data_IF_183081394150
#
_entry.id   IF_183081394150
#
_cell.length_a   1.000
_cell.length_b   1.000
_cell.length_c   1.000
_cell.angle_alpha   90.00
_cell.angle_beta   90.00
_cell.angle_gamma   90.00
#
_symmetry.space_group_name_H-M   'P 1'
#
loop_
_entity.id
_entity.type
_entity.pdbx_description
1 polymer ?
#
# COMPACT_ATOMS: atom_id res chain seq x y z
N UNK A 1 17.97 42.55 -14.10
CA UNK A 1 18.68 42.22 -13.53
C UNK A 1 18.87 42.51 -11.84
N UNK A 2 18.96 41.59 -11.19
CA UNK A 2 18.77 41.29 -9.64
C UNK A 2 17.59 41.80 -8.88
N UNK A 3 17.16 41.04 -8.48
CA UNK A 3 16.07 40.25 -7.34
C UNK A 3 14.98 39.04 -7.71
N UNK A 4 15.59 37.99 -7.37
CA UNK A 4 14.62 36.83 -7.05
C UNK A 4 16.36 35.94 -6.93
N UNK A 5 16.81 35.87 -5.56
CA UNK A 5 17.17 34.66 -4.69
C UNK A 5 17.46 35.21 -3.04
N UNK A 6 16.23 34.96 -2.87
CA UNK A 6 16.04 34.72 -0.92
C UNK A 6 15.25 34.32 -0.07
N UNK A 7 15.12 32.52 -1.37
CA UNK A 7 14.13 31.41 -0.23
C UNK A 7 14.37 30.56 -0.87
N UNK A 8 15.76 29.87 -0.46
CA UNK A 8 16.35 28.37 -0.14
C UNK A 8 17.21 28.58 0.85
N UNK A 9 17.21 28.63 2.03
CA UNK A 9 17.99 28.38 3.41
C UNK A 9 17.15 27.88 5.01
N UNK A 10 16.45 26.99 4.49
CA UNK A 10 16.30 26.34 5.86
C UNK A 10 17.01 24.23 6.09
N UNK A 11 18.36 24.51 5.97
CA UNK A 11 18.39 23.14 6.54
C UNK A 11 17.97 22.70 7.90
N UNK A 12 17.05 22.19 7.79
CA UNK A 12 16.31 21.68 9.16
C UNK A 12 16.09 20.24 8.81
N UNK A 13 15.56 19.58 7.49
CA UNK A 13 14.93 18.44 7.35
C UNK A 13 16.40 16.97 6.76
N UNK A 14 17.33 17.48 6.81
CA UNK A 14 18.65 16.33 6.12
C UNK A 14 18.96 15.48 7.49
N UNK A 15 18.03 15.28 9.07
CA UNK A 15 18.92 14.45 9.89
C UNK A 15 17.82 13.35 10.73
N UNK A 16 17.04 12.65 10.15
CA UNK A 16 15.86 12.25 10.62
C UNK A 16 16.75 11.02 11.11
N UNK A 17 17.43 10.14 9.79
CA UNK A 17 17.82 9.06 9.83
C UNK A 17 19.15 8.93 10.60
N UNK A 18 19.79 9.39 11.24
CA UNK A 18 20.84 9.61 12.07
C UNK A 18 20.85 9.49 13.42
N UNK A 19 19.39 10.00 14.47
CA UNK A 19 19.09 10.09 15.99
C UNK A 19 18.85 8.50 16.18
N UNK A 20 18.27 7.12 14.88
CA UNK A 20 17.75 5.92 15.31
C UNK A 20 18.98 5.31 15.98
N UNK A 21 20.21 5.37 16.20
CA UNK A 21 21.54 4.59 15.94
C UNK A 21 21.94 4.38 17.60
N UNK A 22 21.74 5.44 18.63
CA UNK A 22 22.23 5.27 19.73
C UNK A 22 21.16 5.65 21.10
N UNK A 23 20.34 4.72 21.21
CA UNK A 23 19.83 4.55 22.75
C UNK A 23 19.39 3.02 23.05
N UNK A 24 19.60 2.28 22.47
CA UNK A 24 19.79 0.86 23.46
C UNK A 24 20.68 0.62 24.92
N UNK A 25 19.70 0.16 25.72
CA UNK A 25 20.30 0.11 26.92
C UNK A 25 19.76 0.23 28.17
N UNK A 26 18.94 0.07 28.72
CA UNK A 26 18.69 -0.25 30.12
C UNK A 26 16.34 -0.78 29.70
N UNK A 27 16.74 -2.17 29.61
CA UNK A 27 15.44 -2.75 30.29
C UNK A 27 15.81 -3.19 31.64
N UNK A 28 14.60 -1.96 31.98
CA UNK A 28 14.13 -2.16 33.57
C UNK A 28 13.26 -3.27 33.84
N UNK A 29 13.77 -4.78 34.83
CA UNK A 29 13.00 -6.25 34.50
C UNK A 29 12.04 -6.22 35.48
N UNK A 30 10.98 -5.05 35.99
CA UNK A 30 10.56 -4.88 36.95
C UNK A 30 9.20 -4.36 36.98
N UNK A 31 8.29 -4.37 35.61
CA UNK A 31 7.09 -3.96 35.04
C UNK A 31 6.25 -5.37 35.63
N UNK A 32 5.86 -5.06 36.80
CA UNK A 32 5.01 -5.93 37.46
C UNK A 32 3.33 -6.19 36.32
N UNK A 33 3.02 -7.62 36.19
CA UNK A 33 2.04 -8.26 35.45
C UNK A 33 0.53 -7.74 36.05
N UNK A 34 0.26 -6.36 36.04
CA UNK A 34 -0.75 -6.02 36.77
C UNK A 34 -1.24 -5.29 36.27
N UNK A 35 -2.91 -4.88 35.65
CA UNK A 35 -3.34 -4.10 35.27
C UNK A 35 -3.24 -3.84 33.58
N UNK A 36 -3.29 -4.60 32.27
CA UNK A 36 -3.54 -4.44 31.10
C UNK A 36 -4.88 -4.01 31.48
N UNK A 37 -5.59 -2.96 31.68
CA UNK A 37 -6.55 -2.46 31.01
C UNK A 37 -6.62 -2.70 29.12
N UNK A 38 -7.86 -3.47 28.60
CA UNK A 38 -7.87 -3.45 27.13
C UNK A 38 -8.26 -1.84 26.62
N UNK A 39 -7.08 -1.29 26.55
CA UNK A 39 -6.97 0.05 25.69
C UNK A 39 -7.92 0.12 24.89
N UNK A 40 -8.54 1.08 24.22
CA UNK A 40 -9.54 1.51 22.75
C UNK A 40 -8.86 0.95 21.74
N UNK A 41 -9.55 0.56 20.79
CA UNK A 41 -8.51 -0.01 19.48
C UNK A 41 -8.33 1.48 18.76
N UNK A 42 -8.69 2.48 18.62
CA UNK A 42 -8.19 3.97 18.37
C UNK A 42 -7.14 4.10 19.38
N UNK A 43 -6.77 3.59 20.30
CA UNK A 43 -5.34 3.97 21.16
C UNK A 43 -4.01 3.76 20.59
N UNK A 44 -3.30 4.54 20.08
CA UNK A 44 -2.28 4.65 19.38
C UNK A 44 -1.03 4.54 19.99
N UNK A 45 0.30 3.52 19.79
CA UNK A 45 1.59 4.10 20.30
C UNK A 45 1.70 5.26 20.34
N UNK A 46 3.12 5.63 20.78
CA UNK A 46 3.53 7.09 20.46
C UNK A 46 4.08 7.23 19.04
N UNK A 47 4.88 6.26 18.69
CA UNK A 47 5.45 6.37 17.32
C UNK A 47 3.89 5.70 16.19
N UNK A 48 3.18 5.07 16.02
CA UNK A 48 2.05 5.29 15.82
C UNK A 48 1.06 6.62 15.30
N UNK A 49 1.13 7.37 16.18
CA UNK A 49 0.45 9.17 16.50
C UNK A 49 1.69 9.36 15.92
N UNK A 50 3.00 9.27 15.85
CA UNK A 50 3.70 10.37 15.38
C UNK A 50 3.45 10.14 13.90
N UNK A 51 3.87 8.82 13.53
CA UNK A 51 3.69 8.77 11.82
C UNK A 51 2.17 9.39 11.51
N UNK A 52 1.22 9.33 11.92
CA UNK A 52 -0.28 9.42 11.76
C UNK A 52 -0.25 10.75 11.11
N UNK A 53 0.16 11.98 12.31
CA UNK A 53 0.16 13.18 12.28
C UNK A 53 1.46 13.28 10.92
N UNK A 54 2.81 13.04 10.87
CA UNK A 54 3.75 13.14 10.08
C UNK A 54 3.11 13.10 8.59
N UNK A 55 2.50 11.99 8.15
CA UNK A 55 1.63 11.62 7.28
C UNK A 55 0.48 12.68 6.44
N UNK A 56 -0.28 12.89 7.72
CA UNK A 56 -1.62 13.97 7.57
C UNK A 56 -1.00 15.03 7.31
N UNK A 57 -0.01 16.00 7.75
CA UNK A 57 0.72 16.94 7.40
C UNK A 57 0.95 17.12 6.09
N UNK A 58 1.70 15.38 5.50
CA UNK A 58 2.37 15.88 4.10
C UNK A 58 1.36 15.63 3.45
N UNK A 59 0.32 14.57 3.46
CA UNK A 59 -0.80 14.86 2.60
C UNK A 59 -1.30 16.30 2.49
N UNK A 60 -1.87 16.95 3.22
CA UNK A 60 -2.25 17.95 3.33
C UNK A 60 -1.45 19.04 2.74
N UNK A 61 -0.20 19.36 2.59
CA UNK A 61 0.95 20.58 2.54
C UNK A 61 1.49 20.24 0.97
N UNK A 62 1.60 18.55 0.40
CA UNK A 62 2.25 18.07 -0.54
C UNK A 62 1.50 17.19 -1.78
N UNK A 63 0.07 16.65 -1.24
CA UNK A 63 -0.63 16.15 -1.92
C UNK A 63 -1.61 16.57 -2.14
N UNK A 64 -2.55 17.42 -1.52
CA UNK A 64 -3.57 18.09 -1.39
C UNK A 64 -4.06 19.05 -2.53
N UNK A 65 -2.76 20.52 -2.85
CA UNK A 65 -2.63 20.97 -3.72
C UNK A 65 -2.65 20.68 -5.05
N UNK A 66 -1.78 19.56 -5.19
CA UNK A 66 -2.00 19.13 -6.42
C UNK A 66 -3.18 17.68 -7.06
N UNK A 67 -4.17 17.40 -6.38
CA UNK A 67 -4.96 16.58 -6.83
C UNK A 67 -5.21 16.25 -7.53
N UNK A 68 -6.15 17.75 -7.95
CA UNK A 68 -6.88 17.74 -9.05
C UNK A 68 -6.12 17.87 -10.28
N UNK A 69 -4.59 18.39 -10.23
CA UNK A 69 -3.80 17.82 -11.46
C UNK A 69 -3.20 16.57 -11.96
N UNK A 70 -3.07 15.69 -10.74
CA UNK A 70 -3.08 14.30 -11.18
C UNK A 70 -4.46 13.55 -11.56
N UNK A 71 -5.31 13.85 -11.21
CA UNK A 71 -6.44 13.19 -11.62
C UNK A 71 -6.80 14.02 -12.96
N UNK A 72 -6.52 15.06 -13.67
CA UNK A 72 -7.08 15.56 -15.15
C UNK A 72 -5.71 14.82 -15.75
N UNK A 73 -4.34 15.06 -15.34
CA UNK A 73 -3.10 13.78 -15.51
C UNK A 73 -2.92 12.60 -16.37
N UNK A 74 -3.98 11.80 -15.51
CA UNK A 74 -4.14 10.55 -14.73
C UNK A 74 -3.35 9.62 -14.24
N UNK A 75 -2.09 10.62 -13.68
CA UNK A 75 -0.87 9.70 -13.30
C UNK A 75 -0.27 10.25 -11.78
N UNK A 76 0.35 9.82 -11.34
CA UNK A 76 1.02 9.92 -10.17
C UNK A 76 2.32 11.36 -10.35
N UNK A 77 1.71 12.68 -9.71
CA UNK A 77 3.27 13.28 -10.07
C UNK A 77 4.76 12.88 -9.40
N UNK A 78 5.92 12.98 -10.50
CA UNK A 78 7.26 12.75 -9.50
C UNK A 78 7.74 13.16 -8.63
N UNK A 79 7.29 14.44 -8.10
CA UNK A 79 7.40 15.09 -6.85
C UNK A 79 6.64 14.50 -5.51
N UNK A 80 5.33 14.07 -5.65
CA UNK A 80 4.38 13.13 -4.59
C UNK A 80 5.11 12.22 -4.56
N UNK A 81 5.76 11.23 -5.86
CA UNK A 81 6.36 9.60 -5.85
C UNK A 81 7.67 10.01 -4.98
N UNK A 82 8.27 10.72 -5.01
CA UNK A 82 9.93 11.19 -4.64
C UNK A 82 9.55 11.50 -3.28
N UNK A 83 8.57 12.39 -2.98
CA UNK A 83 7.89 12.48 -1.25
C UNK A 83 7.44 11.40 -0.59
N UNK A 84 7.11 10.57 -1.43
CA UNK A 84 6.67 9.43 -0.81
C UNK A 84 7.94 8.29 0.04
N UNK A 85 8.64 8.28 -1.06
CA UNK A 85 9.79 7.49 -1.05
C UNK A 85 10.70 8.52 0.03
N UNK A 86 11.14 9.79 -0.21
CA UNK A 86 11.74 10.54 1.27
C UNK A 86 11.78 10.03 2.21
N UNK A 87 10.28 10.01 2.70
CA UNK A 87 9.42 10.10 3.83
C UNK A 87 9.15 8.22 4.42
N UNK A 88 10.07 7.51 3.32
CA UNK A 88 9.84 5.78 4.13
C UNK A 88 8.41 5.60 4.08
N UNK A 89 7.66 6.15 3.10
CA UNK A 89 6.20 5.58 2.99
C UNK A 89 5.53 4.62 1.98
N UNK A 90 6.85 4.17 1.21
CA UNK A 90 7.01 3.04 0.30
C UNK A 90 7.56 1.79 0.60
N UNK A 91 7.62 1.86 1.92
CA UNK A 91 8.76 0.59 2.59
C UNK A 91 8.59 0.58 4.10
N UNK A 92 6.86 0.45 4.65
CA UNK A 92 6.42 0.96 5.92
C UNK A 92 7.10 -0.01 7.15
N UNK A 93 6.83 -1.42 6.73
CA UNK A 93 7.06 -2.50 7.11
C UNK A 93 8.50 -3.57 7.19
N UNK A 94 9.03 -2.66 5.91
CA UNK A 94 10.31 -3.64 5.25
C UNK A 94 11.22 -2.91 6.50
N UNK A 95 11.84 -3.90 7.01
CA UNK A 95 13.33 -3.61 7.65
C UNK A 95 14.48 -2.44 7.52
N UNK A 96 14.53 -1.99 8.51
CA UNK A 96 15.91 -0.73 8.39
C UNK A 96 17.31 -1.56 7.44
N UNK A 97 17.47 -2.83 7.76
CA UNK A 97 18.14 -3.72 7.07
C UNK A 97 18.44 -3.53 5.52
N UNK A 98 17.16 -3.62 5.18
CA UNK A 98 16.60 -3.28 3.70
C UNK A 98 16.78 -1.95 3.09
N UNK A 99 16.85 -0.90 4.16
CA UNK A 99 16.43 0.43 3.96
C UNK A 99 14.83 0.98 3.60
N UNK A 100 14.05 0.21 4.68
CA UNK A 100 12.54 0.53 4.77
C UNK A 100 12.47 1.27 6.45
N UNK A 101 11.42 1.41 7.06
CA UNK A 101 11.26 2.21 7.98
C UNK A 101 11.01 1.46 9.57
N UNK A 102 10.71 -0.09 8.75
CA UNK A 102 10.65 -0.96 10.02
C UNK A 102 9.56 -0.87 11.16
N UNK A 103 8.77 -0.52 10.67
CA UNK A 103 7.35 0.06 11.29
C UNK A 103 6.24 -1.30 11.69
N UNK A 104 5.29 -1.38 12.31
CA UNK A 104 4.10 -2.39 12.39
C UNK A 104 3.61 -1.90 11.63
N UNK A 105 2.20 -3.43 11.01
CA UNK A 105 1.22 -3.15 10.05
C UNK A 105 0.24 -1.82 10.65
N UNK A 106 0.03 -1.70 12.01
CA UNK A 106 -1.15 -0.77 12.48
C UNK A 106 -0.28 0.87 11.56
N UNK A 107 0.91 0.89 11.38
CA UNK A 107 2.10 2.00 11.38
C UNK A 107 1.34 2.12 9.74
N UNK A 108 1.52 0.85 8.81
CA UNK A 108 0.90 0.76 7.31
C UNK A 108 -0.43 1.45 6.90
N UNK A 109 -0.76 1.10 7.74
CA UNK A 109 -2.44 1.41 7.77
C UNK A 109 -3.21 2.47 7.92
N UNK A 110 -2.38 3.02 9.04
CA UNK A 110 -2.80 4.49 9.24
C UNK A 110 -2.11 5.70 7.96
N UNK A 111 -0.90 5.08 7.68
CA UNK A 111 -0.29 6.05 6.35
C UNK A 111 -1.43 5.47 4.74
N UNK A 112 -1.62 4.61 4.97
CA UNK A 112 -2.84 4.44 4.15
C UNK A 112 -3.91 5.51 4.44
N UNK A 113 -4.19 5.44 5.71
CA UNK A 113 -5.90 5.94 5.79
C UNK A 113 -5.48 7.59 5.50
N UNK A 114 -4.17 7.81 6.20
CA UNK A 114 -4.46 9.35 6.17
C UNK A 114 -3.97 9.87 4.61
N UNK A 115 -3.15 9.49 3.51
CA UNK A 115 -3.38 9.77 2.40
C UNK A 115 -4.67 9.46 1.96
N UNK A 116 -5.21 8.62 2.11
CA UNK A 116 -6.66 8.30 1.18
C UNK A 116 -7.51 9.73 1.65
N UNK A 117 -7.34 10.08 2.85
CA UNK A 117 -8.10 11.57 2.82
C UNK A 117 -8.01 12.37 2.32
N UNK A 118 -7.02 12.67 1.58
CA UNK A 118 -6.76 13.63 0.60
C UNK A 118 -6.98 12.91 -0.70
N UNK A 119 -6.20 11.60 -1.18
CA UNK A 119 -6.29 11.32 -2.64
C UNK A 119 -5.98 9.80 -2.39
N UNK A 120 -7.42 9.02 -2.25
CA UNK A 120 -7.64 7.86 -2.43
C UNK A 120 -6.46 6.97 -3.44
N UNK A 121 -6.49 7.73 -5.08
CA UNK A 121 -5.51 7.30 -5.69
C UNK A 121 -4.11 6.88 -5.52
N UNK A 122 -3.46 7.86 -4.44
CA UNK A 122 -2.27 8.15 -4.33
C UNK A 122 -1.91 6.74 -2.96
N UNK A 123 -3.38 6.93 -2.34
CA UNK A 123 -3.58 5.74 -1.10
C UNK A 123 -3.19 4.01 -1.37
N UNK A 124 -3.91 3.90 -2.99
CA UNK A 124 -3.62 2.56 -3.44
C UNK A 124 -2.62 2.56 -3.57
N UNK A 125 -1.79 3.61 -4.47
CA UNK A 125 -0.67 3.42 -4.85
C UNK A 125 0.33 2.81 -3.84
N UNK A 126 -0.01 3.56 -2.56
CA UNK A 126 0.99 3.13 -1.24
C UNK A 126 0.38 1.76 -0.92
N UNK A 127 -0.51 1.67 -0.42
CA UNK A 127 -1.48 0.23 -0.02
C UNK A 127 -0.67 -0.54 -0.94
N UNK A 128 -0.58 -0.92 -2.28
CA UNK A 128 -0.45 -2.19 -3.31
C UNK A 128 0.98 -2.28 -3.15
N UNK A 129 1.95 -1.37 -2.97
CA UNK A 129 3.84 -1.36 -2.71
C UNK A 129 3.18 -1.90 -0.95
N UNK A 130 3.22 -1.71 -0.19
CA UNK A 130 3.47 -2.33 1.10
C UNK A 130 2.30 -3.29 1.57
N UNK A 131 1.78 -3.39 0.88
CA UNK A 131 0.82 -4.72 1.47
C UNK A 131 0.81 -5.71 0.79
N UNK A 132 0.96 -5.71 -0.40
CA UNK A 132 0.90 -6.47 -1.52
C UNK A 132 2.86 -7.03 -2.36
N UNK A 133 3.48 -5.71 -2.50
CA UNK A 133 4.61 -6.15 -3.12
C UNK A 133 5.67 -6.33 -2.12
N UNK A 134 5.67 -5.50 -1.48
CA UNK A 134 6.74 -5.83 -0.27
C UNK A 134 6.80 -6.92 0.45
N UNK A 135 5.61 -7.32 1.01
CA UNK A 135 5.30 -8.68 1.95
C UNK A 135 5.90 -9.88 0.99
N UNK A 136 5.68 -9.81 -0.15
CA UNK A 136 5.63 -10.87 -1.36
C UNK A 136 7.34 -11.48 -1.18
N UNK A 137 8.28 -10.03 -1.32
CA UNK A 137 9.57 -10.14 -1.13
C UNK A 137 10.01 -10.24 0.15
N UNK A 138 9.38 -9.95 1.38
CA UNK A 138 9.90 -10.41 2.34
C UNK A 138 9.76 -11.27 2.55
N UNK A 139 8.42 -12.38 2.89
CA UNK A 139 8.52 -13.16 3.38
C UNK A 139 8.42 -14.58 2.42
N UNK A 140 9.09 -14.32 1.50
CA UNK A 140 8.82 -15.23 0.18
C UNK A 140 10.02 -15.77 -0.70
N UNK A 141 11.01 -14.02 -0.87
CA UNK A 141 12.18 -13.94 -1.41
C UNK A 141 13.29 -14.89 -0.77
N UNK A 142 14.11 -14.98 -1.27
CA UNK A 142 15.55 -15.64 -1.06
C UNK A 142 16.17 -14.34 -0.72
N UNK A 143 17.52 -14.79 -0.02
CA UNK A 143 18.39 -13.78 0.71
C UNK A 143 18.79 -12.47 -0.82
N UNK A 144 19.37 -13.20 -1.78
CA UNK A 144 19.51 -12.37 -3.15
C UNK A 144 18.51 -11.42 -3.56
N UNK A 145 17.47 -12.01 -3.55
CA UNK A 145 16.39 -11.62 -4.09
C UNK A 145 15.70 -10.03 -2.98
N UNK A 146 15.69 -10.27 -1.81
CA UNK A 146 15.60 -9.48 -0.73
C UNK A 146 16.46 -8.09 -0.73
N UNK A 147 17.98 -8.33 -0.87
CA UNK A 147 18.82 -7.84 -1.54
C UNK A 147 19.12 -7.25 -2.33
N UNK A 148 18.73 -7.49 -3.66
CA UNK A 148 17.91 -7.06 -4.90
C UNK A 148 17.02 -5.91 -5.09
N UNK A 149 15.94 -6.16 -3.97
CA UNK A 149 14.83 -5.26 -4.67
C UNK A 149 14.64 -4.77 -3.34
N UNK A 150 14.08 -5.33 -1.69
CA UNK A 150 13.93 -4.54 -1.05
C UNK A 150 14.52 -2.92 -0.84
N UNK A 151 15.63 -2.85 -0.79
CA UNK A 151 16.46 -1.21 -0.73
C UNK A 151 15.75 -0.67 -2.11
N UNK A 152 15.67 -1.14 -2.93
CA UNK A 152 14.42 -0.05 -4.09
C UNK A 152 13.30 -0.40 -4.13
N UNK A 153 13.08 -1.03 -3.72
CA UNK A 153 11.35 -1.08 -3.13
C UNK A 153 11.19 0.21 -2.13
N UNK A 154 12.12 0.13 -1.47
CA UNK A 154 12.07 1.32 -0.20
C UNK A 154 12.39 2.22 -0.22
N UNK A 155 13.05 2.83 -1.60
CA UNK A 155 13.73 4.24 -2.13
C UNK A 155 13.57 4.59 -3.37
N UNK A 156 13.15 3.70 -4.08
CA UNK A 156 13.22 4.39 -5.37
C UNK A 156 12.42 3.77 -7.00
N UNK A 157 11.70 2.60 -6.27
CA UNK A 157 11.53 1.93 -7.52
C UNK A 157 10.34 1.46 -7.12
N UNK A 158 9.24 1.51 -7.89
CA UNK A 158 7.70 0.94 -7.68
C UNK A 158 7.43 -0.42 -8.31
N UNK A 159 6.61 -1.04 -6.95
CA UNK A 159 6.11 -2.31 -7.64
C UNK A 159 4.58 -2.60 -8.34
N UNK A 160 4.29 -3.79 -9.04
CA UNK A 160 3.11 -4.24 -9.23
C UNK A 160 2.85 -5.58 -9.24
N UNK A 161 2.27 -5.76 -8.45
CA UNK A 161 1.10 -7.00 -8.58
C UNK A 161 0.16 -7.84 -9.38
N UNK A 162 0.60 -8.79 -9.97
CA UNK A 162 -0.16 -9.69 -11.60
C UNK A 162 -0.70 -10.68 -11.42
N UNK A 163 -2.07 -10.58 -10.42
CA UNK A 163 -2.58 -11.61 -10.87
C UNK A 163 -4.21 -11.76 -11.63
N UNK A 164 -4.58 -10.75 -12.02
CA UNK A 164 -6.20 -10.65 -12.67
C UNK A 164 -5.35 -10.60 -14.21
N UNK A 165 -6.44 -11.69 -14.90
CA UNK A 165 -6.51 -11.67 -16.35
C UNK A 165 -8.05 -11.19 -17.47
N UNK A 166 -7.88 -10.83 -18.54
CA UNK A 166 -9.55 -10.79 -19.00
C UNK A 166 -10.47 -11.89 -18.86
N UNK A 167 -9.94 -13.53 -18.62
CA UNK A 167 -10.76 -14.42 -18.23
C UNK A 167 -10.37 -14.96 -16.81
N UNK A 168 -10.16 -14.15 -15.68
CA UNK A 168 -9.38 -14.69 -14.61
C UNK A 168 -9.59 -13.51 -13.52
N UNK A 169 -10.95 -12.90 -13.34
CA UNK A 169 -10.99 -11.87 -11.94
C UNK A 169 -11.16 -12.69 -10.54
N UNK A 170 -13.21 -12.67 -10.27
CA UNK A 170 -13.10 -13.03 -8.90
C UNK A 170 -12.69 -15.10 -8.47
N UNK A 171 -12.02 -15.78 -10.18
CA UNK A 171 -12.25 -16.64 -10.08
C UNK A 171 -10.49 -16.97 -10.45
N UNK A 172 -9.76 -16.17 -9.65
CA UNK A 172 -8.19 -15.55 -10.23
C UNK A 172 -7.44 -16.95 -10.18
N UNK A 173 -7.59 -18.06 -9.99
CA UNK A 173 -7.19 -19.31 -10.32
C UNK A 173 -6.93 -19.47 -11.40
N UNK A 174 -8.18 -19.28 -12.32
CA UNK A 174 -8.62 -19.82 -13.62
C UNK A 174 -7.46 -18.91 -15.07
N UNK A 175 -6.27 -18.36 -14.35
CA UNK A 175 -5.03 -17.69 -15.26
C UNK A 175 -4.70 -18.64 -16.24
N UNK A 176 -4.55 -18.03 -17.30
CA UNK A 176 -4.10 -18.78 -18.21
C UNK A 176 -2.97 -18.72 -18.88
N UNK A 177 -2.18 -17.11 -18.10
CA UNK A 177 -0.60 -16.97 -18.39
C UNK A 177 0.03 -18.42 -18.11
N UNK A 178 0.96 -18.79 -18.50
CA UNK A 178 1.71 -20.02 -18.91
C UNK A 178 3.31 -19.80 -18.07
N UNK A 179 3.92 -20.33 -17.85
CA UNK A 179 5.19 -20.23 -17.62
C UNK A 179 6.00 -21.26 -18.10
N UNK A 180 6.46 -21.82 -19.23
CA UNK A 180 6.95 -22.82 -19.29
C UNK A 180 8.52 -22.96 -19.33
N UNK A 181 9.00 -23.97 -18.73
CA UNK A 181 10.27 -24.34 -18.30
C UNK A 181 11.05 -24.47 -19.87
N UNK A 182 12.12 -23.73 -19.95
CA UNK A 182 12.83 -23.99 -21.30
C UNK A 182 14.38 -24.09 -21.19
N UNK A 183 15.31 -25.08 -20.90
CA UNK A 183 16.30 -25.05 -20.20
C UNK A 183 16.61 -24.73 -18.82
N UNK A 184 17.48 -23.53 -18.20
CA UNK A 184 17.49 -23.24 -16.94
C UNK A 184 16.35 -22.11 -16.91
N UNK A 185 15.67 -21.44 -17.79
CA UNK A 185 14.78 -20.60 -17.60
C UNK A 185 13.43 -21.01 -17.51
N UNK A 186 12.28 -19.90 -17.59
CA UNK A 186 11.50 -19.94 -17.75
C UNK A 186 10.91 -18.98 -19.04
N UNK A 187 10.19 -19.38 -19.96
CA UNK A 187 9.38 -18.05 -20.93
C UNK A 187 8.41 -18.26 -20.49
N UNK A 188 7.65 -17.11 -20.25
CA UNK A 188 6.25 -16.76 -20.09
C UNK A 188 5.00 -15.99 -21.33
N UNK A 189 3.96 -16.63 -21.38
CA UNK A 189 3.28 -16.16 -22.61
C UNK A 189 1.93 -15.93 -21.82
N UNK A 190 1.19 -15.03 -22.12
CA UNK A 190 -0.61 -14.63 -21.64
C UNK A 190 -0.26 -12.86 -21.35
N UNK A 191 -1.26 -12.92 -20.94
CA UNK A 191 -1.89 -11.31 -20.42
C UNK A 191 -1.94 -10.99 -19.29
N UNK A 192 -1.94 -9.78 -18.51
CA UNK A 192 -2.78 -9.67 -17.40
C UNK A 192 -3.79 -8.53 -17.68
N UNK A 193 -4.52 -7.99 -16.68
CA UNK A 193 -5.69 -6.90 -16.45
C UNK A 193 -5.88 -6.29 -15.57
N UNK A 194 -5.89 -5.00 -15.50
CA UNK A 194 -6.10 -4.30 -14.30
C UNK A 194 -5.17 -4.01 -13.58
N UNK A 195 -3.58 -3.96 -13.66
CA UNK A 195 -2.64 -3.87 -13.39
C UNK A 195 -2.41 -2.68 -12.40
N UNK A 196 -2.61 -2.62 -11.31
CA UNK A 196 -2.62 -0.87 -10.85
C UNK A 196 -0.76 -0.70 -10.54
N UNK A 197 -0.69 0.70 -10.37
CA UNK A 197 1.01 1.08 -10.23
C UNK A 197 1.84 0.17 -11.61
N UNK A 198 1.32 -0.19 -12.38
CA UNK A 198 1.84 -0.93 -13.70
C UNK A 198 2.75 0.60 -14.31
N UNK A 199 2.44 1.49 -14.76
CA UNK A 199 2.71 2.69 -15.29
C UNK A 199 4.13 3.32 -14.94
N UNK A 200 4.04 2.96 -13.44
CA UNK A 200 5.62 3.58 -12.92
C UNK A 200 6.20 2.01 -12.63
N UNK A 201 5.91 1.06 -12.31
CA UNK A 201 6.40 0.40 -11.66
C UNK A 201 7.70 -0.16 -12.26
N UNK A 202 8.80 -0.63 -11.86
CA UNK A 202 10.27 -1.28 -12.24
C UNK A 202 10.17 -2.60 -12.03
N UNK A 203 9.44 -2.93 -10.92
CA UNK A 203 9.19 -4.64 -10.93
C UNK A 203 8.26 -4.73 -11.25
N UNK A 204 7.71 -6.29 -11.50
CA UNK A 204 6.50 -7.22 -11.85
C UNK A 204 6.29 -8.21 -10.82
N UNK A 205 5.47 -8.78 -9.39
CA UNK A 205 5.10 -10.22 -9.31
C UNK A 205 4.00 -10.77 -9.99
N UNK A 206 4.59 -11.85 -11.06
CA UNK A 206 3.51 -12.06 -11.93
C UNK A 206 3.49 -13.61 -11.54
N UNK A 207 2.01 -13.64 -11.23
CA UNK A 207 1.25 -15.17 -11.19
C UNK A 207 0.93 -16.11 -12.69
N UNK A 208 2.16 -16.91 -12.81
CA UNK A 208 1.67 -17.73 -14.18
C UNK A 208 1.55 -18.93 -13.96
N UNK A 209 0.74 -19.95 -15.09
CA UNK A 209 0.86 -21.36 -14.10
C UNK A 209 2.33 -22.29 -15.15
N UNK A 210 2.95 -22.56 -14.35
CA UNK A 210 4.02 -23.58 -14.85
C UNK A 210 3.98 -24.68 -15.07
N UNK A 211 2.42 -25.54 -14.17
CA UNK A 211 1.97 -26.69 -14.52
C UNK A 211 0.26 -26.58 -15.10
N UNK A 212 0.07 -26.55 -15.81
CA UNK A 212 -1.21 -26.80 -16.42
C UNK A 212 -2.12 -27.41 -15.86
N UNK A 213 -1.33 -28.95 -16.31
CA UNK A 213 -2.33 -30.19 -15.52
C UNK A 213 -2.79 -30.32 -14.18
N UNK A 214 -1.94 -29.61 -13.34
CA UNK A 214 -1.74 -29.22 -11.65
C UNK A 214 -3.33 -28.31 -11.42
N UNK A 215 -3.59 -27.69 -12.18
CA UNK A 215 -4.85 -26.64 -12.03
C UNK A 215 -3.89 -25.50 -10.98
N UNK A 216 -4.60 -24.68 -10.51
CA UNK A 216 -3.85 -24.23 -8.95
C UNK A 216 -2.86 -24.18 -8.67
N UNK A 217 -2.55 -25.26 -8.52
CA UNK A 217 -1.03 -25.77 -7.88
C UNK A 217 0.09 -25.60 -8.80
N UNK A 218 -0.07 -25.46 -10.09
CA UNK A 218 0.87 -24.95 -11.13
C UNK A 218 1.18 -23.60 -10.98
N UNK A 219 0.38 -22.54 -10.48
CA UNK A 219 0.50 -20.96 -10.45
C UNK A 219 1.77 -21.34 -9.42
N UNK A 220 2.66 -20.00 -10.09
CA UNK A 220 3.93 -19.77 -9.74
C UNK A 220 4.25 -18.15 -9.63
N UNK A 221 4.54 -17.66 -8.81
CA UNK A 221 5.39 -16.15 -9.11
C UNK A 221 6.38 -16.10 -9.38
N UNK A 222 6.66 -15.39 -10.36
CA UNK A 222 8.04 -14.49 -10.83
C UNK A 222 8.24 -13.55 -10.75
N UNK A 223 9.62 -13.24 -10.46
CA UNK A 223 9.76 -11.45 -10.30
C UNK A 223 10.49 -11.20 -12.01
N UNK A 224 9.60 -10.53 -12.43
CA UNK A 224 9.74 -9.89 -14.21
C UNK A 224 10.48 -8.11 -13.88
N UNK A 225 11.28 -7.86 -14.38
CA UNK A 225 11.88 -6.39 -14.23
C UNK A 225 11.01 -6.19 -15.55
N UNK A 226 11.09 -4.67 -16.06
CA UNK A 226 9.80 -3.64 -16.50
C UNK A 226 10.61 -3.88 -17.78
N UNK A 227 12.10 -3.60 -18.11
CA UNK A 227 11.97 -3.98 -19.28
C UNK A 227 12.82 -5.43 -20.04
N UNK A 228 12.29 -6.64 -19.16
CA UNK A 228 12.32 -7.91 -19.81
C UNK A 228 12.22 -7.95 -21.52
N UNK A 229 12.86 -8.11 -22.21
CA UNK A 229 12.50 -8.14 -23.63
C UNK A 229 11.24 -9.30 -23.79
N UNK A 230 9.82 -8.53 -24.88
CA UNK A 230 8.75 -9.55 -24.71
C UNK A 230 8.36 -9.15 -23.89
N UNK A 231 7.87 -8.40 -22.78
CA UNK A 231 7.35 -7.69 -21.95
C UNK A 231 6.74 -6.42 -22.43
N UNK A 232 5.70 -6.51 -22.04
CA UNK A 232 4.92 -5.39 -22.53
C UNK A 232 3.76 -4.57 -21.63
N UNK A 233 3.94 -3.15 -21.31
CA UNK A 233 2.80 -2.62 -20.27
C UNK A 233 2.34 -1.76 -21.40
N UNK A 234 0.96 -2.18 -21.43
CA UNK A 234 -0.34 -0.54 -22.74
C UNK A 234 -0.16 0.38 -22.20
N UNK A 235 -1.39 1.23 -22.83
CA UNK A 235 -1.67 2.42 -21.99
C UNK A 235 -2.62 2.15 -20.73
N UNK A 236 -2.17 3.18 -19.69
CA UNK A 236 -3.79 3.27 -19.31
C UNK A 236 -4.99 3.45 -19.49
N UNK A 237 -5.66 2.61 -18.23
CA UNK A 237 -7.35 2.06 -18.41
C UNK A 237 -7.56 3.44 -18.05
N UNK A 238 -8.79 4.02 -19.18
CA UNK A 238 -9.73 5.25 -18.57
C UNK A 238 -10.74 4.71 -17.22
N UNK A 239 -10.41 5.47 -16.40
CA UNK A 239 -11.34 4.95 -14.79
C UNK A 239 -12.26 6.16 -14.98
N UNK A 240 -13.47 5.81 -14.31
CA UNK A 240 -14.41 6.64 -13.29
C UNK A 240 -13.49 7.18 -12.29
N UNK A 241 -12.64 6.76 -11.56
CA UNK A 241 -11.95 7.43 -10.26
C UNK A 241 -10.93 6.57 -10.17
N UNK A 242 -10.08 6.78 -9.14
CA UNK A 242 -8.61 6.43 -8.77
C UNK A 242 -7.74 6.41 -10.26
N UNK A 243 -7.74 8.13 -10.82
CA UNK A 243 -7.05 7.81 -12.40
C UNK A 243 -5.76 8.07 -11.99
N UNK A 244 -4.97 9.09 -11.27
CA UNK A 244 -3.95 9.06 -10.90
C UNK A 244 -3.21 7.45 -10.85
N UNK A 245 -4.14 6.64 -10.37
CA UNK A 245 -3.10 5.31 -10.01
C UNK A 245 -3.71 4.49 -11.68
N UNK A 246 -2.04 4.51 -12.07
CA UNK A 246 -2.32 3.89 -13.33
C UNK A 246 -2.51 2.51 -13.75
N UNK A 247 -3.12 2.14 -13.88
CA UNK A 247 -3.89 0.82 -14.49
C UNK A 247 -3.99 0.35 -15.38
N UNK A 248 -2.94 -0.56 -16.05
CA UNK A 248 -2.57 -1.23 -17.20
C UNK A 248 -2.46 -2.86 -17.74
N UNK A 249 -3.15 -2.83 -19.09
CA UNK A 249 -2.74 -4.54 -19.52
C UNK A 249 -1.27 -4.32 -19.45
N UNK A 250 -1.56 -5.54 -19.03
CA UNK A 250 0.46 -6.17 -19.25
C UNK A 250 0.24 -7.65 -20.74
N UNK A 251 0.93 -7.57 -21.51
CA UNK A 251 1.18 -8.41 -22.22
C UNK A 251 2.55 -9.48 -21.88
N UNK A 252 2.60 -10.50 -22.23
CA UNK A 252 4.11 -11.27 -22.03
C UNK A 252 3.86 -12.03 -23.59
N UNK A 253 5.36 -11.87 -24.31
CA UNK A 253 5.01 -12.69 -25.82
C UNK A 253 6.97 -13.14 -25.35
N UNK A 254 6.79 -14.44 -25.27
CA UNK A 254 8.02 -14.72 -24.86
C UNK A 254 9.12 -14.41 -23.83
N UNK A 255 8.43 -13.88 -22.89
CA UNK A 255 9.44 -13.08 -22.05
C UNK A 255 10.40 -14.28 -20.63
N UNK A 256 11.88 -14.22 -21.36
CA UNK A 256 12.79 -14.75 -20.88
C UNK A 256 12.82 -14.24 -19.71
N UNK A 257 12.81 -15.50 -18.65
CA UNK A 257 13.48 -15.40 -17.42
C UNK A 257 14.04 -16.60 -16.26
N UNK A 258 15.40 -16.40 -16.00
CA UNK A 258 15.95 -16.89 -15.12
C UNK A 258 15.12 -18.06 -14.21
N UNK A 259 15.48 -19.16 -13.78
CA UNK A 259 15.15 -19.77 -12.58
C UNK A 259 14.96 -19.26 -11.80
N UNK A 260 16.13 -18.10 -11.20
CA UNK A 260 16.42 -17.10 -10.26
C UNK A 260 15.28 -16.41 -9.69
N UNK A 261 14.27 -15.52 -11.05
CA UNK A 261 13.19 -15.25 -10.76
C UNK A 261 11.99 -15.91 -10.16
N UNK A 262 12.05 -16.94 -10.20
CA UNK A 262 11.16 -17.66 -9.39
C UNK A 262 10.82 -17.57 -7.68
N UNK A 263 9.78 -17.17 -7.29
CA UNK A 263 9.90 -16.27 -6.18
C UNK A 263 8.85 -17.36 -4.98
N UNK A 264 9.61 -17.43 -3.60
CA UNK A 264 9.23 -18.78 -3.08
C UNK A 264 9.14 -19.94 -3.99
N UNK A 265 8.59 -21.29 -3.48
CA UNK A 265 8.48 -22.32 -3.96
C UNK A 265 7.35 -22.47 -5.72
N UNK A 266 8.17 -23.91 -5.98
CA UNK A 266 7.08 -23.82 -7.34
C UNK A 266 5.86 -24.57 -7.16
N UNK A 267 4.90 -23.78 -7.59
CA UNK A 267 3.71 -24.42 -7.64
C UNK A 267 2.76 -23.53 -6.12
N UNK A 268 3.63 -23.10 -5.61
CA UNK A 268 2.97 -22.02 -4.52
C UNK A 268 2.60 -20.75 -4.62
N UNK A 269 2.43 -20.26 -5.79
CA UNK A 269 1.92 -19.11 -6.35
C UNK A 269 0.63 -18.74 -5.72
N UNK A 270 -0.48 -19.52 -5.63
CA UNK A 270 -1.73 -19.27 -5.34
C UNK A 270 -1.66 -19.03 -3.83
N UNK A 271 -0.50 -19.61 -3.22
CA UNK A 271 -0.59 -19.17 -1.80
C UNK A 271 -0.03 -18.07 -0.95
N UNK A 272 1.17 -17.81 -1.82
CA UNK A 272 1.65 -16.41 -1.60
C UNK A 272 0.55 -15.55 -2.13
N UNK A 273 0.00 -15.61 -3.63
CA UNK A 273 -1.09 -14.45 -3.62
C UNK A 273 -2.35 -14.03 -2.44
N UNK A 274 -3.08 -15.25 -2.32
CA UNK A 274 -4.19 -15.22 -1.52
C UNK A 274 -3.49 -14.74 0.24
N UNK A 275 -2.08 -15.28 0.43
CA UNK A 275 -1.84 -14.68 2.11
C UNK A 275 -1.78 -13.56 1.87
N UNK A 276 -1.34 -12.71 1.03
CA UNK A 276 -0.99 -11.27 1.19
C UNK A 276 -2.41 -10.47 0.87
N UNK A 277 -3.02 -11.12 -0.09
CA UNK A 277 -4.06 -10.48 -0.31
C UNK A 277 -5.09 -10.03 0.70
N UNK A 278 -5.14 -11.33 1.83
CA UNK A 278 -5.88 -11.09 3.41
C UNK A 278 -5.29 -9.45 3.46
N UNK A 279 -3.79 -9.21 3.84
CA UNK A 279 -3.46 -8.10 4.16
C UNK A 279 -3.96 -6.82 3.17
N UNK A 280 -3.83 -6.69 2.20
CA UNK A 280 -4.24 -6.00 1.12
C UNK A 280 -5.85 -5.48 1.36
N UNK A 281 -6.77 -6.55 1.91
CA UNK A 281 -8.14 -6.18 2.09
C UNK A 281 -7.83 -5.20 3.13
N UNK A 282 -7.17 -5.19 4.35
CA UNK A 282 -6.85 -4.43 5.56
C UNK A 282 -6.76 -3.03 4.60
N UNK A 283 -5.44 -3.00 3.94
CA UNK A 283 -5.06 -1.73 3.04
C UNK A 283 -6.27 -0.78 2.49
N UNK A 284 -7.15 -1.85 1.91
CA UNK A 284 -8.14 -1.38 0.81
C UNK A 284 -9.12 -0.79 2.03
N UNK A 285 -9.74 -1.65 3.15
CA UNK A 285 -10.40 -1.18 4.24
C UNK A 285 -10.27 0.18 4.62
N UNK A 286 -8.83 0.65 4.74
CA UNK A 286 -8.27 2.05 5.39
C UNK A 286 -8.56 2.67 3.98
N UNK A 287 -7.94 2.78 3.19
CA UNK A 287 -8.16 3.28 1.74
C UNK A 287 -9.88 4.18 1.65
N UNK A 288 -10.77 3.50 1.83
CA UNK A 288 -12.09 3.45 1.52
C UNK A 288 -12.46 4.19 3.15
N UNK A 289 -11.83 3.92 4.21
CA UNK A 289 -11.78 4.77 5.44
C UNK A 289 -11.58 5.99 5.32
N UNK A 290 -10.06 6.19 4.97
CA UNK A 290 -9.91 7.55 4.52
C UNK A 290 -10.42 8.42 3.63
N UNK A 291 -11.30 7.79 2.58
CA UNK A 291 -11.65 8.70 1.11
C UNK A 291 -12.92 8.72 2.20
N UNK A 292 -13.74 8.20 2.79
CA UNK A 292 -15.13 8.59 3.42
C UNK A 292 -15.07 9.41 4.82
N UNK A 293 -13.81 9.43 5.64
CA UNK A 293 -13.65 10.25 6.91
C UNK A 293 -13.08 12.10 5.97
N UNK A 294 -12.17 11.93 5.00
CA UNK A 294 -11.93 13.48 3.99
C UNK A 294 -13.01 13.82 3.12
N UNK A 295 -14.23 12.69 2.71
CA UNK A 295 -15.30 13.73 2.26
C UNK A 295 -16.18 14.29 3.54
N UNK A 296 -16.35 13.35 4.49
CA UNK A 296 -16.85 13.93 5.87
C UNK A 296 -16.17 15.05 6.51
N UNK A 297 -14.86 15.31 6.80
CA UNK A 297 -14.45 16.35 7.30
C UNK A 297 -14.39 18.26 5.99
N UNK A 298 -14.61 17.31 4.50
CA UNK A 298 -14.82 18.44 3.66
C UNK A 298 -16.44 19.00 3.85
N UNK A 299 -17.70 17.97 4.02
CA UNK A 299 -18.44 18.16 3.95
C UNK A 299 -19.22 18.94 5.48
N UNK A 300 -18.90 19.10 6.59
CA UNK A 300 -18.98 19.34 7.50
C UNK A 300 -19.26 20.61 8.30
N UNK A 301 -17.65 21.67 7.72
CA UNK A 301 -17.96 22.89 7.33
C UNK A 301 -18.50 23.27 6.46
N UNK A 302 -18.87 23.34 5.65
CA UNK A 302 -20.07 23.69 4.61
C UNK A 302 -20.84 23.26 5.16
N UNK A 303 -21.49 22.39 6.04
CA UNK A 303 -23.00 22.60 5.85
C UNK A 303 -23.48 23.50 7.10
N UNK A 304 -21.99 24.68 8.09
CA UNK A 304 -22.03 24.78 9.13
C UNK A 304 -21.91 26.30 7.98
N UNK A 305 -21.36 26.36 6.98
CA UNK A 305 -21.53 27.77 6.18
C UNK A 305 -22.47 27.84 5.44
N UNK A 306 -23.26 27.02 4.57
CA UNK A 306 -23.78 27.34 3.55
C UNK A 306 -25.57 27.27 4.71
N UNK A 307 -25.86 29.03 4.18
CA UNK A 307 -27.57 28.95 4.74
C UNK A 307 -28.25 28.74 3.67
N UNK A 308 -29.71 27.85 3.61
CA UNK A 308 -30.73 28.13 3.68
C UNK A 308 -32.26 28.18 4.64
N UNK A 309 -32.86 29.46 4.12
CA UNK A 309 -34.38 29.26 5.03
C UNK A 309 -33.82 30.29 6.03
N UNK A 310 -32.91 31.35 6.49
CA UNK A 310 -32.34 32.06 7.13
C UNK A 310 -31.54 31.29 8.11
N UNK A 311 -31.07 29.75 7.91
CA UNK A 311 -30.00 29.41 9.07
C UNK A 311 -29.17 28.32 8.58
N UNK A 312 -27.86 27.96 9.05
CA UNK A 312 -26.78 26.86 8.61
C UNK A 312 -27.68 25.47 7.89
N UNK A 313 -27.54 24.67 6.79
CA UNK A 313 -28.15 23.76 6.25
C UNK A 313 -27.79 22.58 7.46
N UNK A 314 -26.83 22.75 8.07
CA UNK A 314 -26.78 22.02 9.14
C UNK A 314 -27.52 21.82 10.45
N UNK A 315 -28.68 22.83 10.74
CA UNK A 315 -29.53 22.98 11.50
C UNK A 315 -30.68 22.69 11.63
N UNK A 316 -31.27 21.82 10.21
CA UNK A 316 -31.88 21.11 9.98
C UNK A 316 -31.99 19.76 10.54
N UNK A 317 -33.15 19.34 11.31
CA UNK A 317 -33.09 17.84 11.44
C UNK A 317 -33.06 16.61 10.84
N UNK A 318 -33.26 16.74 9.82
CA UNK A 318 -33.36 15.88 8.41
C UNK A 318 -32.31 15.75 8.07
N UNK A 319 -31.15 16.88 8.00
CA UNK A 319 -29.83 17.01 7.70
C UNK A 319 -28.93 15.79 9.02
N UNK A 320 -28.91 16.53 10.16
CA UNK A 320 -28.63 16.32 11.60
C UNK A 320 -28.48 14.80 11.68
N UNK A 321 -29.49 13.91 11.03
CA UNK A 321 -29.43 12.36 11.32
C UNK A 321 -29.28 11.72 10.33
N UNK A 322 -28.55 11.76 8.97
CA UNK A 322 -27.65 11.70 7.82
C UNK A 322 -26.26 12.18 8.32
N UNK A 323 -25.66 13.26 8.40
CA UNK A 323 -24.66 13.43 9.47
C UNK A 323 -24.29 12.17 10.48
N UNK A 324 -25.12 12.17 11.56
CA UNK A 324 -24.80 11.88 12.75
C UNK A 324 -24.87 9.61 12.32
N UNK A 325 -25.63 9.33 11.24
CA UNK A 325 -25.65 8.01 10.80
C UNK A 325 -24.04 7.87 10.02
N UNK A 326 -23.57 8.41 9.21
CA UNK A 326 -22.72 8.72 8.43
C UNK A 326 -21.39 8.87 9.36
N UNK A 327 -21.12 9.69 10.57
CA UNK A 327 -20.12 9.47 11.34
C UNK A 327 -19.78 8.38 12.20
N UNK A 328 -20.98 7.36 12.25
CA UNK A 328 -21.43 6.39 13.32
C UNK A 328 -20.45 5.05 12.36
N UNK A 329 -20.79 5.10 10.83
CA UNK A 329 -20.52 4.49 10.17
C UNK A 329 -19.04 4.48 9.48
N UNK A 330 -18.24 5.77 9.96
CA UNK A 330 -17.14 5.79 9.51
C UNK A 330 -16.63 5.40 10.59
N UNK A 331 -17.13 5.67 12.28
CA UNK A 331 -16.63 5.01 13.40
C UNK A 331 -16.29 3.57 13.29
N UNK A 332 -17.79 3.40 12.90
CA UNK A 332 -17.77 1.24 12.86
C UNK A 332 -17.36 0.75 11.64
N UNK A 333 -16.30 1.36 10.73
CA UNK A 333 -15.43 1.13 9.67
C UNK A 333 -14.17 1.14 10.54
N UNK A 334 -13.85 2.08 11.09
CA UNK A 334 -12.57 2.52 11.85
C UNK A 334 -11.97 0.92 12.88
N UNK A 335 -12.80 0.64 13.89
CA UNK A 335 -12.96 -0.18 14.45
C UNK A 335 -13.12 -1.21 13.81
N UNK A 336 -13.43 -1.51 12.69
CA UNK A 336 -13.18 -2.93 12.21
C UNK A 336 -11.97 -2.89 11.45
N UNK A 337 -11.60 -1.84 10.74
CA UNK A 337 -10.32 -2.17 9.96
C UNK A 337 -8.84 -2.54 10.75
N UNK A 338 -8.89 -1.31 11.83
CA UNK A 338 -8.09 -1.22 12.71
C UNK A 338 -7.67 -2.69 14.08
N UNK A 339 -9.25 -3.29 14.29
CA UNK A 339 -9.10 -4.61 14.53
C UNK A 339 -8.62 -5.64 13.50
N UNK A 340 -8.55 -5.99 12.61
CA UNK A 340 -8.16 -6.65 11.82
C UNK A 340 -6.45 -5.90 11.40
N UNK A 341 -5.93 -5.17 11.46
CA UNK A 341 -4.81 -4.72 11.61
C UNK A 341 -3.92 -5.29 12.91
N UNK A 342 -4.55 -4.72 14.28
CA UNK A 342 -3.71 -5.47 15.35
C UNK A 342 -4.11 -6.43 15.00
N UNK A 343 -5.25 -7.43 14.43
CA UNK A 343 -5.11 -9.54 14.50
C UNK A 343 -3.93 -9.83 13.71
N UNK A 344 -3.77 -9.22 12.77
CA UNK A 344 -2.29 -9.40 12.09
C UNK A 344 -1.02 -9.18 12.98
N UNK A 345 -0.95 -8.05 13.56
CA UNK A 345 0.55 -7.57 14.01
C UNK A 345 0.19 -8.70 15.36
N UNK A 346 2.18 -9.42 15.55
CA UNK A 346 2.34 -10.37 16.13
C UNK A 346 1.87 -9.93 17.87
N UNK A 347 1.98 -8.79 18.20
CA UNK A 347 1.22 -8.40 20.02
C UNK A 347 0.20 -8.98 20.17
N UNK A 348 -0.65 -9.21 18.98
CA UNK A 348 -2.64 -9.74 19.79
C UNK A 348 -2.37 -11.22 19.83
N UNK A 349 -0.90 -12.62 19.43
CA UNK A 349 -1.12 -13.77 19.56
C UNK A 349 -0.83 -14.18 20.73
N UNK A 350 -1.38 -12.82 21.97
CA UNK A 350 -0.58 -13.20 23.71
C UNK A 350 -2.36 -13.95 24.09
N UNK A 351 -3.16 -13.57 23.81
CA UNK A 351 -4.57 -14.11 23.86
C UNK A 351 -5.18 -14.94 23.38
N UNK A 352 -5.17 -15.88 22.66
CA UNK A 352 -6.13 -17.21 22.28
C UNK A 352 -4.85 -18.02 22.04
N UNK A 353 -4.72 -19.41 22.73
CA UNK A 353 -4.70 -20.56 22.44
C UNK A 353 -3.28 -21.40 22.04
N UNK A 354 -2.20 -21.69 23.54
CA UNK A 354 -1.87 -22.64 23.64
C UNK A 354 -3.05 -23.81 24.19
N UNK A 355 -3.42 -24.71 23.39
CA UNK A 355 -3.81 -26.27 23.89
C UNK A 355 -4.40 -27.12 23.30
N UNK A 356 -4.44 -28.19 23.21
CA UNK A 356 -3.40 -29.18 23.20
C UNK A 356 -2.21 -29.59 22.01
#
# INVERSE_FOLDING_TARGET
>A
MNGLKRIFNNKATTNFAKKWTRTMMTTNPNMSSSETGRLPLTTLTEDEQMMKETVSRLAKEQIAPVVREMEQLGHVKPDVLKMLFENGLMGVEVSSDYGGAGCNFMTCIQVVEEISKVCPGVGALVDIHNTLVNPVIAHYGNEEQKKKYLPLLSNSMVGSFCITEPSSGSDAFALKTVAKKDGSDYVINGSKMWISNSDLAGVFLVFANANPSAGYKGITCFIVDRDTPGFTIHKPENKLGIVCSGTCMLSFDNVRVPASAMLGEFGQGYKISISVLNEGRIGIAAQMLGCAQGCFDATIPYTLERQQFGQPIYHFQGMQHQIALIATQIEMARLLTYNAARMKDPLHRVCNTKSP
#
